data_IF_778764627566
#
_entry.id   IF_778764627566
#
_cell.length_a   1.000
_cell.length_b   1.000
_cell.length_c   1.000
_cell.angle_alpha   90.00
_cell.angle_beta   90.00
_cell.angle_gamma   90.00
#
_symmetry.space_group_name_H-M   'P 1'
#
loop_
_entity.id
_entity.type
_entity.pdbx_description
1 polymer ?
#
# COMPACT_ATOMS: atom_id res chain seq x y z
N UNK A 1 -21.63 7.35 -11.21
CA UNK A 1 -20.90 8.53 -11.99
C UNK A 1 -19.46 8.11 -11.11
N UNK A 2 -19.65 8.42 -9.79
CA UNK A 2 -18.40 8.93 -8.82
C UNK A 2 -17.66 7.33 -8.93
N UNK A 3 -17.72 6.40 -9.08
CA UNK A 3 -16.70 4.99 -9.28
C UNK A 3 -16.02 5.62 -10.61
N UNK A 4 -16.90 5.78 -11.53
CA UNK A 4 -16.01 6.32 -13.15
C UNK A 4 -15.05 7.27 -13.20
N UNK A 5 -15.65 8.69 -12.43
CA UNK A 5 -14.27 9.53 -11.67
C UNK A 5 -13.27 8.99 -11.26
N UNK A 6 -13.13 7.93 -10.38
CA UNK A 6 -11.75 7.33 -9.68
C UNK A 6 -11.33 6.50 -10.35
N UNK A 7 -11.62 5.80 -11.23
CA UNK A 7 -11.29 4.64 -12.05
C UNK A 7 -10.75 5.04 -13.40
N UNK A 8 -11.05 6.88 -13.71
CA UNK A 8 -11.10 6.77 -15.17
C UNK A 8 -9.44 7.68 -15.15
N UNK A 9 -9.06 8.39 -14.05
CA UNK A 9 -7.87 8.91 -14.43
C UNK A 9 -6.71 7.85 -13.87
N UNK A 10 -6.99 6.88 -13.34
CA UNK A 10 -5.72 5.81 -13.31
C UNK A 10 -5.97 4.71 -14.66
N UNK A 11 -6.54 4.41 -15.31
CA UNK A 11 -6.73 4.17 -16.59
C UNK A 11 -5.97 4.93 -17.79
N UNK A 12 -6.21 6.26 -17.51
CA UNK A 12 -5.63 7.19 -18.06
C UNK A 12 -4.20 7.10 -18.45
N UNK A 13 -3.64 7.40 -16.81
CA UNK A 13 -2.10 7.22 -16.61
C UNK A 13 -1.69 5.75 -17.14
N UNK A 14 -1.90 4.81 -16.97
CA UNK A 14 -1.88 3.59 -17.36
C UNK A 14 -1.77 3.55 -18.62
N UNK A 15 -2.62 4.00 -19.39
CA UNK A 15 -2.78 4.17 -21.14
C UNK A 15 -1.77 4.89 -21.73
N UNK A 16 -1.62 6.03 -20.56
CA UNK A 16 0.07 7.11 -21.14
C UNK A 16 1.41 5.97 -20.58
N UNK A 17 1.49 5.50 -19.89
CA UNK A 17 2.64 4.97 -19.69
C UNK A 17 2.63 3.74 -21.00
N UNK A 18 1.45 3.23 -21.07
CA UNK A 18 1.90 2.34 -22.34
C UNK A 18 2.06 2.92 -23.53
N UNK A 19 1.56 4.33 -23.65
CA UNK A 19 1.62 4.71 -24.83
C UNK A 19 3.13 5.49 -25.03
N UNK A 20 4.12 6.16 -23.89
CA UNK A 20 5.21 6.14 -23.45
C UNK A 20 6.25 4.81 -23.93
N UNK A 21 6.00 3.76 -23.93
CA UNK A 21 6.57 2.67 -24.31
C UNK A 21 6.30 2.32 -26.21
N UNK A 22 5.06 2.43 -26.21
CA UNK A 22 4.47 2.76 -27.63
C UNK A 22 5.47 3.14 -29.01
N UNK A 23 5.32 4.67 -28.17
CA UNK A 23 5.66 5.91 -28.72
C UNK A 23 7.52 5.82 -28.58
N UNK A 24 8.52 5.10 -27.61
CA UNK A 24 9.41 4.95 -27.37
C UNK A 24 9.94 6.78 -26.46
N UNK A 25 9.16 7.38 -26.25
CA UNK A 25 9.36 8.56 -25.44
C UNK A 25 10.13 8.28 -24.44
N UNK A 26 10.03 7.23 -23.74
CA UNK A 26 10.77 6.41 -22.44
C UNK A 26 11.28 5.37 -22.90
N UNK A 27 12.53 5.11 -21.89
CA UNK A 27 13.43 3.87 -22.43
C UNK A 27 13.27 3.13 -20.74
N UNK A 28 13.89 2.00 -20.83
CA UNK A 28 14.05 1.09 -19.44
C UNK A 28 14.89 1.86 -18.14
N UNK A 29 15.68 2.73 -18.77
CA UNK A 29 16.88 3.17 -17.80
C UNK A 29 15.69 4.06 -17.18
N UNK A 30 15.51 5.00 -17.98
CA UNK A 30 14.09 6.04 -17.32
C UNK A 30 13.17 5.71 -16.39
N UNK A 31 12.73 4.20 -17.26
CA UNK A 31 11.60 4.36 -16.13
C UNK A 31 12.82 3.15 -14.71
N UNK A 32 13.15 2.83 -14.88
CA UNK A 32 14.16 2.03 -13.99
C UNK A 32 14.47 3.74 -12.54
N UNK A 33 15.09 4.46 -13.52
CA UNK A 33 14.86 6.10 -12.79
C UNK A 33 13.84 6.93 -11.83
N UNK A 34 12.95 6.25 -13.01
CA UNK A 34 11.71 6.81 -11.99
C UNK A 34 11.05 5.96 -10.92
N UNK A 35 11.48 4.49 -10.59
CA UNK A 35 11.19 4.28 -10.02
C UNK A 35 12.29 4.24 -8.48
N UNK A 36 13.28 3.97 -8.83
CA UNK A 36 14.15 4.66 -7.77
C UNK A 36 13.64 6.06 -7.42
N UNK A 37 13.42 6.97 -7.37
CA UNK A 37 13.33 8.49 -7.61
C UNK A 37 12.04 8.14 -6.86
N UNK A 38 11.02 7.24 -7.11
CA UNK A 38 9.47 7.17 -6.42
C UNK A 38 10.15 6.25 -4.97
N UNK A 39 10.60 5.38 -5.02
CA UNK A 39 11.01 4.03 -3.72
C UNK A 39 11.94 4.85 -3.15
N UNK A 40 12.95 5.72 -3.11
CA UNK A 40 13.89 5.86 -2.38
C UNK A 40 13.99 7.28 -2.02
N UNK A 41 13.47 8.24 -2.64
CA UNK A 41 12.60 9.91 -1.94
C UNK A 41 11.08 9.87 -1.44
N UNK A 42 10.58 9.98 -2.62
CA UNK A 42 8.63 10.36 -2.78
C UNK A 42 8.01 9.97 -1.57
N UNK A 43 8.48 8.18 -1.63
CA UNK A 43 7.84 7.63 -0.60
C UNK A 43 8.24 7.32 0.72
N UNK A 44 9.23 7.45 1.14
CA UNK A 44 10.09 7.66 2.38
C UNK A 44 9.47 8.94 2.49
N UNK A 45 9.24 10.08 2.00
CA UNK A 45 8.33 11.46 2.82
C UNK A 45 6.63 10.98 2.88
N UNK A 46 6.30 10.48 1.89
CA UNK A 46 5.22 10.40 2.14
C UNK A 46 4.56 9.64 3.49
N UNK A 47 5.46 8.06 3.64
CA UNK A 47 5.46 7.38 4.75
C UNK A 47 5.39 8.04 6.07
N UNK A 48 6.94 9.12 6.00
CA UNK A 48 7.09 9.56 7.17
C UNK A 48 5.79 10.75 7.40
N UNK A 49 5.44 11.49 6.76
CA UNK A 49 4.55 12.63 7.07
C UNK A 49 3.11 11.54 7.43
N UNK A 50 3.14 11.28 6.76
CA UNK A 50 1.48 10.00 6.98
C UNK A 50 1.86 9.33 8.59
N UNK A 51 2.59 8.64 9.18
CA UNK A 51 2.76 8.35 10.51
C UNK A 51 3.13 9.67 11.21
N UNK A 52 3.81 10.45 10.97
CA UNK A 52 4.54 11.55 12.01
C UNK A 52 3.18 12.37 12.14
N UNK A 53 2.17 12.56 11.66
CA UNK A 53 0.65 13.34 11.69
C UNK A 53 -0.28 12.27 12.13
N UNK A 54 -0.44 11.04 12.26
CA UNK A 54 -1.37 9.74 12.75
C UNK A 54 -1.80 10.35 14.35
N UNK A 55 -2.71 10.14 14.34
CA UNK A 55 -3.28 10.18 15.86
C UNK A 55 -3.21 8.65 16.61
N UNK A 56 -2.00 9.03 17.56
CA UNK A 56 -1.69 7.72 18.63
C UNK A 56 -2.83 7.99 19.88
N UNK A 57 -3.20 7.20 19.51
CA UNK A 57 -4.56 6.87 21.10
C UNK A 57 -4.80 5.26 21.04
N UNK A 58 -5.08 5.14 22.27
CA UNK A 58 -5.27 3.77 22.45
C UNK A 58 -6.05 2.96 21.48
N UNK A 59 -7.29 3.52 20.96
CA UNK A 59 -8.16 2.83 20.13
C UNK A 59 -7.19 2.94 18.73
N UNK A 60 -6.83 3.94 18.11
CA UNK A 60 -5.83 3.92 17.35
C UNK A 60 -4.86 2.42 17.05
N UNK A 61 -4.02 2.55 17.86
CA UNK A 61 -3.51 1.21 18.90
C UNK A 61 -4.29 -0.02 18.43
N UNK A 62 -5.01 -0.32 18.82
CA UNK A 62 -5.72 -1.21 18.62
C UNK A 62 -6.11 -1.89 17.45
N UNK A 63 -6.43 -0.86 16.59
CA UNK A 63 -7.17 -0.38 15.31
C UNK A 63 -6.18 -1.19 14.46
N UNK A 64 -4.67 -0.66 14.29
CA UNK A 64 -3.22 -0.71 14.21
C UNK A 64 -2.89 -2.33 14.44
N UNK A 65 -3.21 -2.84 15.47
CA UNK A 65 -2.96 -4.44 15.95
C UNK A 65 -3.56 -5.33 15.65
N UNK A 66 -5.23 -5.11 15.06
CA UNK A 66 -5.93 -5.91 14.73
C UNK A 66 -5.80 -6.04 12.68
N UNK A 67 -5.37 -5.18 12.11
CA UNK A 67 -5.25 -4.86 11.15
C UNK A 67 -4.04 -6.00 10.71
N UNK A 68 -2.47 -5.13 11.38
CA UNK A 68 -1.26 -6.14 11.59
C UNK A 68 -1.07 -7.37 11.35
N UNK A 69 -1.94 -7.67 12.44
CA UNK A 69 -2.57 -9.52 12.46
C UNK A 69 -3.34 -9.87 11.44
N UNK A 70 -4.16 -9.29 10.81
CA UNK A 70 -5.16 -9.58 9.57
C UNK A 70 -4.17 -9.43 8.38
N UNK A 71 -3.30 -8.91 8.00
CA UNK A 71 -2.26 -9.17 7.43
C UNK A 71 -1.40 -9.89 7.23
N UNK A 72 -1.00 -10.23 8.33
CA UNK A 72 -0.31 -11.82 8.45
C UNK A 72 -1.12 -12.66 8.11
N UNK A 73 -2.11 -12.70 8.74
CA UNK A 73 -3.13 -14.09 8.31
C UNK A 73 -3.10 -14.47 6.90
N UNK A 74 -3.49 -13.01 6.48
CA UNK A 74 -3.84 -13.38 5.03
C UNK A 74 -2.47 -13.47 3.92
N UNK A 75 -1.15 -13.08 4.39
CA UNK A 75 -0.02 -13.19 3.70
C UNK A 75 0.21 -14.66 3.99
N UNK A 76 0.10 -15.18 4.87
CA UNK A 76 0.22 -16.56 5.53
C UNK A 76 -0.87 -18.02 4.76
N UNK A 77 -2.07 -17.36 4.33
CA UNK A 77 -3.22 -18.01 3.62
C UNK A 77 -2.35 -18.04 2.41
N UNK A 78 -2.25 -16.71 1.50
CA UNK A 78 -1.38 -16.74 0.50
C UNK A 78 -0.44 -17.86 0.19
N UNK A 79 0.41 -17.90 1.33
CA UNK A 79 1.34 -19.56 0.94
C UNK A 79 0.36 -20.26 0.87
N UNK A 80 -0.61 -20.70 1.74
CA UNK A 80 -1.06 -22.01 1.75
C UNK A 80 -2.28 -22.16 0.11
N UNK A 81 -2.40 -21.33 -0.12
CA UNK A 81 -2.90 -21.25 -1.67
C UNK A 81 -2.00 -21.58 -2.64
N UNK A 82 -0.35 -21.51 -2.75
CA UNK A 82 0.33 -21.95 -3.67
C UNK A 82 0.06 -22.06 -4.63
N UNK A 83 -0.59 -24.14 -4.04
CA UNK A 83 -0.66 -24.99 -4.99
C UNK A 83 -2.23 -24.62 -5.65
N UNK A 84 -2.55 -24.01 -5.31
CA UNK A 84 -4.20 -23.42 -6.28
C UNK A 84 -3.65 -22.61 -7.26
N UNK A 85 -2.06 -22.23 -7.82
CA UNK A 85 -1.66 -22.06 -9.16
C UNK A 85 -0.73 -23.34 -9.58
N UNK A 86 -1.25 -23.62 -10.71
CA UNK A 86 -0.91 -24.49 -11.38
C UNK A 86 0.71 -24.43 -12.15
N UNK A 87 0.96 -22.82 -12.21
CA UNK A 87 2.08 -22.52 -12.83
C UNK A 87 3.21 -22.43 -12.04
N UNK A 88 3.91 -22.90 -11.85
CA UNK A 88 5.27 -22.82 -11.05
C UNK A 88 5.79 -21.71 -10.77
N UNK A 89 6.49 -20.80 -11.71
CA UNK A 89 6.87 -19.97 -12.26
C UNK A 89 6.00 -18.46 -11.19
N UNK A 90 5.00 -18.35 -11.03
CA UNK A 90 3.68 -18.08 -10.69
C UNK A 90 3.49 -18.11 -8.87
N UNK A 91 3.77 -19.39 -8.66
CA UNK A 91 3.81 -20.13 -6.98
C UNK A 91 4.19 -19.21 -5.72
N UNK A 92 5.26 -18.54 -6.35
CA UNK A 92 6.11 -17.87 -5.49
C UNK A 92 5.68 -16.76 -5.14
N UNK A 93 5.43 -16.01 -6.21
CA UNK A 93 4.24 -14.24 -5.91
C UNK A 93 3.06 -14.93 -5.66
N UNK A 94 2.28 -15.06 -5.94
CA UNK A 94 1.24 -15.73 -5.13
C UNK A 94 0.52 -15.05 -4.03
N UNK A 95 1.60 -15.80 -2.72
CA UNK A 95 0.99 -14.63 -1.66
C UNK A 95 0.93 -12.92 -1.52
N UNK A 96 2.09 -12.57 -2.62
CA UNK A 96 1.97 -11.11 -2.73
C UNK A 96 1.17 -10.67 -3.41
N UNK A 97 1.06 -11.39 -4.17
CA UNK A 97 -0.26 -10.73 -4.97
C UNK A 97 -1.63 -10.82 -4.34
N UNK A 98 -2.02 -11.65 -3.69
CA UNK A 98 -3.13 -12.06 -3.16
C UNK A 98 -3.50 -11.04 -1.67
N UNK A 99 -2.21 -10.70 -0.86
CA UNK A 99 -2.47 -10.25 0.28
C UNK A 99 -2.49 -8.97 0.63
N UNK A 100 -2.22 -8.06 -0.43
CA UNK A 100 -1.68 -6.51 -0.18
C UNK A 100 -2.93 -5.95 -0.35
N UNK A 101 -2.86 -5.05 0.15
CA UNK A 101 -4.02 -3.75 0.17
C UNK A 101 -3.53 -2.58 -0.17
N UNK A 102 -4.19 -1.71 -0.94
CA UNK A 102 -3.74 -0.34 -1.67
C UNK A 102 -4.32 0.56 -1.36
N UNK A 103 -4.03 1.24 -0.31
CA UNK A 103 -4.25 2.93 0.51
C UNK A 103 -4.44 4.26 -0.49
N UNK A 104 -3.44 4.23 -1.14
CA UNK A 104 -3.19 5.66 -1.79
C UNK A 104 -3.87 5.64 -2.91
N UNK A 105 -3.95 5.19 -3.98
CA UNK A 105 -4.47 5.20 -5.51
C UNK A 105 -6.16 5.24 -5.24
N UNK A 106 -6.82 4.12 -4.53
CA UNK A 106 -7.92 3.60 -4.96
C UNK A 106 -9.32 3.87 -3.56
N UNK A 107 -8.57 3.13 -2.27
CA UNK A 107 -9.04 3.05 -1.28
C UNK A 107 -9.10 4.81 -0.55
N UNK A 108 -8.63 5.62 -0.31
CA UNK A 108 -8.76 6.61 -0.21
C UNK A 108 -9.52 7.77 -0.73
N UNK A 109 -9.39 7.70 -2.53
CA UNK A 109 -10.54 8.19 -3.31
C UNK A 109 -11.92 7.72 -2.98
N UNK A 110 -12.06 6.43 -3.08
CA UNK A 110 -13.34 5.81 -3.00
C UNK A 110 -14.14 5.95 -1.42
N UNK A 111 -12.55 5.66 -0.31
CA UNK A 111 -13.62 6.50 0.65
C UNK A 111 -14.17 7.31 1.43
N UNK A 112 -13.20 8.73 0.57
CA UNK A 112 -13.74 10.58 0.72
C UNK A 112 -15.06 9.95 -0.37
N UNK A 113 -15.21 9.73 -1.22
CA UNK A 113 -16.34 10.24 -2.23
C UNK A 113 -17.47 9.14 -1.30
N UNK A 114 -17.33 8.51 -0.41
CA UNK A 114 -18.23 7.63 -0.07
C UNK A 114 -19.07 8.09 1.65
N UNK A 115 -17.89 8.71 1.95
CA UNK A 115 -18.01 9.02 3.51
C UNK A 115 -17.81 10.53 4.28
N UNK A 116 -17.07 11.13 3.00
CA UNK A 116 -16.75 12.70 3.08
C UNK A 116 -15.17 12.49 3.60
N UNK A 117 -14.89 13.88 3.11
CA UNK A 117 -12.90 14.29 3.33
C UNK A 117 -12.31 14.25 5.04
N UNK A 118 -13.77 14.89 5.50
CA UNK A 118 -14.01 14.66 7.34
C UNK A 118 -13.71 13.65 8.23
N UNK A 119 -13.62 12.40 7.13
CA UNK A 119 -13.77 11.39 7.99
C UNK A 119 -12.37 10.54 7.50
N UNK A 120 -11.53 11.15 6.76
CA UNK A 120 -10.26 10.34 6.55
C UNK A 120 -9.56 9.88 7.40
N UNK A 121 -9.71 10.24 8.85
CA UNK A 121 -8.69 9.49 9.94
C UNK A 121 -9.03 8.03 10.19
N UNK A 122 -10.36 7.89 9.67
CA UNK A 122 -10.72 6.34 9.93
C UNK A 122 -10.04 5.29 8.79
N UNK A 123 -9.81 5.86 7.67
CA UNK A 123 -9.16 5.00 6.95
C UNK A 123 -7.33 4.66 7.27
N UNK A 124 -7.00 6.35 7.32
CA UNK A 124 -5.81 6.85 7.31
C UNK A 124 -4.94 5.82 9.05
N UNK A 125 -5.68 5.48 9.62
CA UNK A 125 -5.48 4.82 10.93
C UNK A 125 -5.60 3.46 10.21
N UNK A 126 -5.95 2.76 9.69
CA UNK A 126 -6.03 1.28 9.12
C UNK A 126 -5.02 0.77 7.98
N UNK A 127 -4.32 2.30 7.47
CA UNK A 127 -3.15 2.11 6.02
C UNK A 127 -2.15 1.55 6.87
N UNK A 128 -1.77 2.66 8.55
CA UNK A 128 -0.83 2.72 9.34
C UNK A 128 0.12 1.12 9.29
N UNK A 129 -1.15 0.07 9.48
CA UNK A 129 -0.69 -1.04 10.05
C UNK A 129 -0.18 -1.65 8.21
N UNK A 130 -1.05 -1.67 7.42
CA UNK A 130 -0.41 -1.52 5.84
C UNK A 130 0.81 -1.09 5.51
N UNK A 131 1.13 0.30 5.85
CA UNK A 131 2.63 0.27 5.79
C UNK A 131 3.53 0.32 6.57
N UNK A 132 3.34 -0.02 8.04
CA UNK A 132 4.32 -0.99 8.53
C UNK A 132 4.41 -2.45 8.17
N UNK A 133 3.18 -2.88 7.71
CA UNK A 133 3.58 -4.58 7.06
C UNK A 133 4.04 -4.84 5.84
N UNK A 134 3.80 -3.86 4.77
CA UNK A 134 4.90 -3.95 3.66
C UNK A 134 5.77 -3.26 3.62
N UNK A 135 6.22 -2.18 4.15
CA UNK A 135 8.01 -1.79 4.38
C UNK A 135 8.77 -2.65 5.01
N UNK A 136 7.69 -3.47 6.14
CA UNK A 136 8.17 -4.16 7.19
C UNK A 136 8.70 -5.95 6.66
N UNK A 137 7.74 -6.61 6.39
CA UNK A 137 7.75 -7.64 6.10
C UNK A 137 7.54 -8.20 4.87
N UNK A 138 6.56 -7.25 4.14
CA UNK A 138 6.31 -7.88 2.49
C UNK A 138 7.45 -7.53 1.47
N UNK A 139 8.28 -6.34 1.43
CA UNK A 139 9.37 -6.22 0.25
C UNK A 139 10.17 -6.89 1.20
N UNK A 140 10.63 -7.12 2.38
CA UNK A 140 11.71 -7.83 2.43
C UNK A 140 11.91 -9.57 2.36
N UNK A 141 10.58 -9.86 2.27
CA UNK A 141 10.68 -11.30 1.62
C UNK A 141 10.08 -11.19 0.30
N UNK A 142 9.43 -10.05 -0.52
CA UNK A 142 9.64 -10.05 -1.86
C UNK A 142 11.09 -10.21 -2.70
N UNK A 143 11.60 -9.08 -1.90
CA UNK A 143 13.46 -9.15 -2.22
C UNK A 143 14.02 -10.24 -2.51
N UNK A 144 13.66 -10.87 -1.01
CA UNK A 144 14.63 -12.55 -1.61
C UNK A 144 13.99 -13.64 -2.14
N UNK A 145 12.77 -13.59 -2.29
CA UNK A 145 11.82 -14.59 -3.48
C UNK A 145 12.49 -14.06 -4.81
N UNK A 146 12.59 -12.86 -5.04
CA UNK A 146 12.72 -12.14 -6.41
C UNK A 146 14.42 -12.58 -6.50
N UNK A 147 15.52 -12.59 -5.41
CA UNK A 147 16.62 -12.71 -5.75
C UNK A 147 17.29 -14.70 -5.60
N UNK A 148 15.62 -15.60 -5.58
CA UNK A 148 16.18 -16.32 -5.76
C UNK A 148 16.33 -17.53 -4.30
N UNK A 149 16.36 -16.28 -3.48
CA UNK A 149 17.17 -16.81 -1.86
C UNK A 149 15.83 -17.60 -1.59
N UNK A 150 16.46 -18.39 -0.17
CA UNK A 150 15.16 -18.76 1.03
C UNK A 150 15.06 -17.88 1.74
N UNK A 151 13.93 -17.70 2.33
CA UNK A 151 13.17 -16.92 3.45
C UNK A 151 14.24 -17.16 4.70
N UNK A 152 14.98 -15.95 4.75
CA UNK A 152 16.03 -15.97 6.07
C UNK A 152 15.38 -14.75 7.08
N UNK A 153 14.57 -15.13 7.98
CA UNK A 153 14.14 -14.05 8.95
C UNK A 153 15.53 -12.89 8.96
N UNK A 154 16.38 -13.19 9.71
CA UNK A 154 17.77 -12.31 9.95
C UNK A 154 18.09 -11.44 8.59
N UNK A 155 18.22 -12.35 7.67
CA UNK A 155 18.49 -11.57 6.56
C UNK A 155 16.87 -10.40 6.46
N UNK A 156 15.98 -10.63 6.42
CA UNK A 156 15.09 -9.82 6.04
C UNK A 156 15.42 -8.63 6.99
N UNK A 157 15.23 -9.25 8.58
CA UNK A 157 15.59 -7.63 9.61
C UNK A 157 16.48 -6.80 9.01
N UNK A 158 17.59 -7.54 8.63
CA UNK A 158 18.88 -6.60 8.22
C UNK A 158 18.59 -5.62 7.18
N UNK A 159 18.26 -6.19 5.89
CA UNK A 159 17.43 -5.98 4.92
C UNK A 159 16.56 -4.47 4.65
N UNK A 160 15.28 -4.65 6.19
CA UNK A 160 14.56 -4.19 6.74
C UNK A 160 15.11 -2.56 6.64
N UNK A 161 15.58 -2.38 7.78
CA UNK A 161 16.21 -1.44 8.21
C UNK A 161 17.13 -0.58 7.62
N UNK A 162 17.52 -0.91 6.12
CA UNK A 162 18.44 -0.14 5.30
C UNK A 162 17.64 0.58 4.18
N UNK A 163 16.28 0.30 4.27
CA UNK A 163 15.23 0.45 3.53
C UNK A 163 15.09 1.94 3.64
N UNK A 164 15.07 2.82 2.89
CA UNK A 164 14.23 4.20 3.34
C UNK A 164 13.13 4.28 3.43
N UNK A 165 12.35 3.71 3.41
CA UNK A 165 10.69 3.61 3.73
C UNK A 165 10.58 2.99 4.77
N UNK A 166 11.74 1.80 5.49
CA UNK A 166 11.21 1.72 6.70
C UNK A 166 12.10 2.32 8.13
N UNK A 167 13.49 2.99 7.51
CA UNK A 167 13.77 4.35 8.16
C UNK A 167 12.72 5.41 8.59
N UNK A 168 12.07 5.73 7.54
CA UNK A 168 11.16 6.29 7.31
C UNK A 168 9.54 6.57 8.43
N UNK A 169 9.42 5.06 8.05
CA UNK A 169 7.97 4.86 9.07
C UNK A 169 8.29 4.53 10.62
N UNK A 170 9.70 4.21 10.94
CA UNK A 170 10.46 4.40 12.42
C UNK A 170 10.20 5.59 12.69
N UNK A 171 11.07 6.70 11.89
CA UNK A 171 11.25 7.75 12.40
C UNK A 171 9.49 8.75 12.35
N UNK A 172 8.90 8.22 11.76
CA UNK A 172 7.88 8.87 11.41
C UNK A 172 6.60 8.58 12.62
N UNK A 173 7.02 6.88 13.20
CA UNK A 173 6.25 6.78 14.77
C UNK A 173 6.73 7.92 15.42
N UNK A 174 8.26 7.71 15.77
CA UNK A 174 8.75 8.67 17.12
C UNK A 174 8.34 9.68 16.87
N UNK A 175 8.14 10.53 15.76
CA UNK A 175 8.09 11.57 15.82
C UNK A 175 6.64 12.28 16.04
N UNK A 176 5.50 11.39 15.38
CA UNK A 176 4.31 11.07 15.62
C UNK A 176 4.03 10.83 17.33
N UNK A 177 4.47 10.00 18.14
CA UNK A 177 4.00 10.02 19.19
C UNK A 177 5.10 10.99 20.42
N UNK A 178 5.99 11.33 19.61
CA UNK A 178 6.43 12.80 20.28
C UNK A 178 5.86 13.99 20.17
N UNK A 179 5.00 14.31 19.29
CA UNK A 179 4.21 15.60 18.61
C UNK A 179 5.33 16.20 17.64
N UNK A 180 6.29 15.83 17.78
CA UNK A 180 7.39 17.07 16.88
C UNK A 180 6.64 17.72 15.76
N UNK A 181 6.11 16.70 15.06
CA UNK A 181 5.59 17.33 13.62
C UNK A 181 4.28 18.36 13.82
N UNK A 182 3.08 17.63 14.85
CA UNK A 182 2.08 18.19 15.54
C UNK A 182 2.95 20.05 15.58
N UNK A 183 3.97 19.95 16.55
CA UNK A 183 4.52 21.55 17.06
C UNK A 183 4.57 22.10 15.69
N UNK A 184 5.65 21.70 14.70
CA UNK A 184 6.02 22.67 13.80
C UNK A 184 5.13 22.79 12.99
N UNK A 185 4.22 21.84 12.82
CA UNK A 185 2.67 22.63 11.75
C UNK A 185 2.09 24.02 12.58
N UNK A 186 2.15 23.95 13.87
CA UNK A 186 1.31 24.66 14.51
C UNK A 186 2.35 26.28 14.66
N UNK A 187 3.78 26.21 14.08
CA UNK A 187 4.69 26.86 14.08
C UNK A 187 4.67 27.58 12.99
N UNK A 188 5.58 28.68 12.93
CA UNK A 188 5.75 29.56 11.52
C UNK A 188 6.66 28.68 10.80
N UNK A 189 6.69 27.29 10.91
CA UNK A 189 7.27 26.69 9.66
C UNK A 189 6.14 25.75 8.90
N UNK A 190 5.06 25.86 9.62
CA UNK A 190 4.17 25.16 9.14
C UNK A 190 3.88 25.14 7.64
N UNK A 191 3.57 26.23 6.60
CA UNK A 191 3.50 26.59 5.09
C UNK A 191 5.21 25.69 4.53
N UNK A 192 5.80 26.10 5.05
CA UNK A 192 6.96 25.74 4.69
C UNK A 192 7.52 23.89 4.33
N UNK A 193 6.98 23.52 5.36
CA UNK A 193 7.20 21.94 5.11
C UNK A 193 5.66 21.82 4.81
N UNK A 194 4.64 21.66 4.28
CA UNK A 194 3.54 21.19 3.74
C UNK A 194 4.06 21.19 2.86
N UNK A 195 4.04 22.54 1.90
CA UNK A 195 4.56 22.94 0.80
C UNK A 195 5.60 21.67 0.41
N UNK A 196 6.72 21.75 0.79
CA UNK A 196 7.57 20.56 0.85
C UNK A 196 7.65 19.18 0.87
N UNK A 197 6.36 19.00 1.72
CA UNK A 197 5.83 17.63 1.53
C UNK A 197 4.97 16.97 0.73
N UNK A 198 4.02 18.51 -0.27
CA UNK A 198 2.68 18.17 -1.23
C UNK A 198 3.96 18.02 -2.63
N UNK A 199 4.99 18.91 -2.88
CA UNK A 199 5.61 18.92 -3.84
C UNK A 199 6.19 17.45 -4.15
N UNK A 200 6.77 17.20 -3.00
CA UNK A 200 7.78 15.69 -3.39
C UNK A 200 6.47 14.48 -3.06
N UNK A 201 5.15 14.43 -2.32
CA UNK A 201 4.23 13.65 -2.46
C UNK A 201 3.22 13.40 -3.74
N UNK A 202 2.60 14.51 -4.05
CA UNK A 202 1.66 14.78 -4.95
C UNK A 202 1.69 13.92 -6.48
N UNK A 203 3.03 13.58 -7.22
CA UNK A 203 3.17 13.06 -8.03
C UNK A 203 3.41 11.71 -7.79
N UNK A 204 3.05 10.86 -6.74
CA UNK A 204 3.72 9.27 -6.75
C UNK A 204 2.99 8.89 -7.34
N UNK A 205 1.58 9.06 -7.64
CA UNK A 205 0.76 7.85 -7.74
C UNK A 205 0.93 8.07 -9.34
N UNK A 206 0.97 9.78 -9.91
CA UNK A 206 0.90 9.34 -11.44
C UNK A 206 2.20 8.87 -12.03
N UNK A 207 3.82 9.03 -11.36
CA UNK A 207 4.52 8.38 -11.57
C UNK A 207 4.31 7.04 -11.10
N UNK A 208 4.01 6.31 -10.32
CA UNK A 208 3.93 4.77 -10.10
C UNK A 208 2.93 3.92 -11.37
N UNK A 209 1.70 4.48 -11.49
CA UNK A 209 0.82 4.33 -12.40
C UNK A 209 1.49 4.45 -13.90
N UNK A 210 2.22 5.02 -14.82
CA UNK A 210 2.95 5.68 -15.95
C UNK A 210 3.97 4.50 -15.92
N UNK A 211 4.76 4.20 -14.48
CA UNK A 211 5.72 3.38 -14.86
C UNK A 211 5.17 1.89 -14.85
N UNK A 212 3.48 1.29 -14.47
CA UNK A 212 2.83 0.17 -14.34
C UNK A 212 2.46 0.51 -15.71
N UNK A 213 1.74 1.18 -16.40
CA UNK A 213 1.39 1.21 -17.55
C UNK A 213 2.48 0.79 -18.78
N UNK A 214 4.13 1.37 -18.81
CA UNK A 214 4.74 1.09 -19.50
C UNK A 214 4.67 -0.20 -18.93
N UNK A 215 5.23 -1.08 -18.06
CA UNK A 215 5.94 -1.76 -17.57
C UNK A 215 5.00 -3.31 -18.22
N UNK A 216 3.24 -2.98 -18.49
CA UNK A 216 2.28 -3.57 -18.52
C UNK A 216 2.53 -4.75 -20.27
N UNK A 217 2.74 -6.12 -20.26
CA UNK A 217 3.08 -6.49 -21.63
C UNK A 217 1.54 -7.59 -21.23
N UNK A 218 1.26 -7.64 -22.86
CA UNK A 218 -0.43 -7.80 -23.17
C UNK A 218 0.49 -9.80 -23.86
N UNK A 219 0.48 -10.53 -22.72
CA UNK A 219 0.84 -11.70 -23.25
C UNK A 219 -0.22 -12.54 -22.62
N UNK A 220 -0.47 -13.68 -24.53
CA UNK A 220 -1.98 -14.44 -23.76
C UNK A 220 -1.92 -15.62 -22.82
N UNK A 221 -0.65 -15.67 -22.35
CA UNK A 221 0.04 -16.44 -21.26
C UNK A 221 -0.08 -16.49 -20.31
N UNK A 222 -0.42 -15.58 -19.94
CA UNK A 222 -0.59 -14.73 -18.71
C UNK A 222 -1.79 -14.36 -18.34
N UNK A 223 -3.01 -14.56 -19.13
CA UNK A 223 -4.39 -14.20 -18.68
C UNK A 223 -4.87 -15.48 -18.04
N UNK A 224 -5.03 -16.75 -18.05
CA UNK A 224 -5.00 -17.37 -17.05
C UNK A 224 -4.26 -17.29 -15.80
N UNK A 225 -3.20 -17.05 -15.06
CA UNK A 225 -2.61 -17.04 -14.14
C UNK A 225 -2.84 -15.69 -13.71
N UNK A 226 -3.37 -14.72 -14.23
CA UNK A 226 -4.06 -13.14 -13.81
C UNK A 226 -5.22 -13.45 -13.23
N UNK A 227 -6.50 -13.94 -14.29
CA UNK A 227 -7.73 -14.48 -13.90
C UNK A 227 -7.81 -15.17 -12.50
N UNK A 228 -6.60 -16.34 -12.44
CA UNK A 228 -7.08 -17.04 -11.39
C UNK A 228 -6.32 -16.47 -9.80
N UNK A 229 -5.55 -15.31 -10.08
CA UNK A 229 -5.01 -14.49 -9.20
C UNK A 229 -5.94 -13.44 -8.43
N UNK A 230 -6.73 -13.31 -9.31
CA UNK A 230 -7.63 -12.42 -9.47
C UNK A 230 -8.92 -13.12 -8.62
N UNK A 231 -9.44 -14.44 -8.93
CA UNK A 231 -10.62 -15.08 -7.89
C UNK A 231 -10.29 -15.18 -6.65
N UNK A 232 -8.74 -15.97 -6.48
CA UNK A 232 -8.40 -16.19 -5.20
C UNK A 232 -8.33 -15.33 -4.56
N UNK A 233 -7.52 -13.87 -5.22
CA UNK A 233 -7.61 -12.23 -4.03
C UNK A 233 -9.12 -12.52 -4.04
N UNK A 234 -9.97 -12.27 -4.63
CA UNK A 234 -11.36 -12.03 -4.25
C UNK A 234 -11.99 -12.82 -2.99
N UNK A 235 -11.74 -14.03 -3.37
CA UNK A 235 -12.29 -14.56 -2.21
C UNK A 235 -11.51 -14.20 -0.29
N UNK A 236 -10.55 -14.72 -1.17
CA UNK A 236 -9.44 -13.93 0.13
C UNK A 236 -9.69 -13.15 0.91
N UNK A 237 -10.18 -11.87 0.28
CA UNK A 237 -9.81 -10.19 0.70
C UNK A 237 -11.86 -10.66 1.22
N UNK A 238 -13.06 -10.83 0.59
CA UNK A 238 -14.02 -11.54 1.36
C UNK A 238 -14.21 -11.81 2.68
N UNK A 239 -13.14 -13.12 2.64
CA UNK A 239 -13.68 -13.75 4.28
C UNK A 239 -12.42 -13.05 5.38
N UNK A 240 -11.23 -12.07 4.82
CA UNK A 240 -10.49 -11.19 5.70
C UNK A 240 -11.34 -9.84 5.54
N UNK A 241 -12.34 -9.96 5.15
CA UNK A 241 -12.91 -8.57 5.26
C UNK A 241 -14.04 -8.70 6.55
N UNK A 242 -14.40 -10.21 6.20
CA UNK A 242 -15.85 -10.24 7.05
C UNK A 242 -14.92 -10.56 8.57
N UNK A 243 -13.54 -11.49 9.01
CA UNK A 243 -12.93 -11.57 9.77
C UNK A 243 -12.57 -9.80 10.53
N UNK A 244 -12.15 -9.02 9.86
CA UNK A 244 -11.75 -7.85 10.72
C UNK A 244 -13.12 -7.22 10.93
N UNK A 245 -13.99 -7.29 10.23
CA UNK A 245 -15.34 -6.92 10.52
C UNK A 245 -15.87 -7.44 11.77
N UNK A 246 -15.31 -8.67 12.10
CA UNK A 246 -16.12 -9.21 13.11
C UNK A 246 -14.97 -8.63 14.63
N UNK A 247 -13.38 -8.89 14.04
CA UNK A 247 -12.65 -8.78 15.52
C UNK A 247 -12.97 -7.12 15.78
N UNK A 248 -13.50 -6.16 15.07
CA UNK A 248 -13.79 -4.75 15.21
C UNK A 248 -14.83 -4.81 15.98
N UNK A 249 -16.27 -5.20 16.06
CA UNK A 249 -17.20 -5.33 16.46
C UNK A 249 -17.14 -5.88 17.74
N UNK A 250 -16.24 -7.25 17.93
CA UNK A 250 -16.47 -7.74 19.42
C UNK A 250 -15.33 -6.50 20.25
N UNK A 251 -14.52 -5.87 19.52
CA UNK A 251 -13.11 -5.20 20.77
C UNK A 251 -13.40 -4.09 20.54
N UNK A 252 -13.91 -3.96 19.48
CA UNK A 252 -14.08 -1.52 19.21
C UNK A 252 -15.79 -1.63 19.47
N UNK A 253 -16.76 -2.01 19.20
CA UNK A 253 -17.59 -1.87 19.08
C UNK A 253 -17.95 -1.75 17.19
N UNK A 254 -19.47 -1.43 17.27
CA UNK A 254 -19.74 -0.66 16.11
C UNK A 254 -19.79 0.48 15.36
N UNK A 255 -18.68 0.80 14.35
CA UNK A 255 -18.67 2.06 13.92
C UNK A 255 -18.91 1.72 12.34
N UNK A 256 -19.84 2.37 11.83
CA UNK A 256 -20.27 2.47 10.32
C UNK A 256 -19.03 2.90 9.60
N UNK A 257 -18.82 4.25 9.95
CA UNK A 257 -17.55 5.24 9.19
C UNK A 257 -16.20 4.20 9.21
N UNK A 258 -15.99 3.40 10.16
CA UNK A 258 -14.96 2.72 10.08
C UNK A 258 -14.95 1.25 9.26
N UNK A 259 -16.19 0.07 9.84
CA UNK A 259 -16.88 -0.47 8.84
C UNK A 259 -16.23 -0.56 7.60
N UNK A 260 -16.98 1.05 7.03
CA UNK A 260 -16.91 1.37 5.46
C UNK A 260 -15.58 1.79 4.98
N UNK A 261 -14.58 2.03 6.45
CA UNK A 261 -12.67 2.53 5.86
C UNK A 261 -12.65 1.21 5.40
N UNK A 262 -12.96 -0.29 6.51
CA UNK A 262 -12.10 -1.52 6.05
C UNK A 262 -12.22 -1.72 4.91
N UNK A 263 -14.22 -1.77 4.73
CA UNK A 263 -14.31 -2.49 3.21
C UNK A 263 -13.39 -1.83 2.00
N UNK A 264 -13.62 -0.31 2.51
CA UNK A 264 -13.01 0.50 1.25
C UNK A 264 -11.03 0.19 1.18
N UNK A 265 -10.65 -0.21 2.17
CA UNK A 265 -8.86 0.00 2.24
C UNK A 265 -8.79 -1.69 1.83
N UNK A 266 -9.94 -2.46 2.39
CA UNK A 266 -9.31 -4.01 1.78
C UNK A 266 -10.48 -4.26 0.44
N UNK A 267 -11.14 -4.06 -0.19
CA UNK A 267 -11.33 -3.82 -1.64
C UNK A 267 -10.88 -4.21 -2.37
#
# INVERSE_FOLDING_TARGET
>A
MKVLEIILPVLVMILLGMACRKWKLLNQNGIDNMKVLVTQIMLPVAIFHALATADYNKETGILVGIMFVMLVISFSLGFAMRPLMPEQRYRKYLPFMVSVYEGGSMAYPLYTSLCGAENLSQIAVLDIAGLLFGFSVYMGMLGQVENGEKIDPGKLFSSAIRTPAFIASVLGIIAGLTGVVQKLLAGPFAGTYTSVENILTTSITSVILLVVGFSIEFDKKLLSPCIRTIVLRILLQAVMIGGVLLAIHYIVGDHLLLNLAVISYMS
#
